data_IF_945477832643
#
_entry.id   IF_945477832643
#
_cell.length_a   1.000
_cell.length_b   1.000
_cell.length_c   1.000
_cell.angle_alpha   90.00
_cell.angle_beta   90.00
_cell.angle_gamma   90.00
#
_symmetry.space_group_name_H-M   'P 1'
#
loop_
_entity.id
_entity.type
_entity.pdbx_description
1 polymer ?
#
# COMPACT_ATOMS: atom_id res chain seq x y z
N UNK A 1 11.35 29.22 53.38
CA UNK A 1 10.58 29.51 52.46
C UNK A 1 10.98 30.03 51.59
N UNK A 2 11.40 31.30 50.99
CA UNK A 2 12.15 31.04 49.54
C UNK A 2 13.23 30.35 49.10
N UNK A 3 14.07 29.91 49.84
CA UNK A 3 15.18 29.01 49.36
C UNK A 3 14.55 27.70 48.92
N UNK A 4 13.66 27.24 49.55
CA UNK A 4 12.64 26.02 49.44
C UNK A 4 12.00 25.76 47.90
N UNK A 5 11.76 26.77 47.52
CA UNK A 5 10.94 27.56 46.21
C UNK A 5 11.74 27.19 45.14
N UNK A 6 12.71 28.15 45.56
CA UNK A 6 14.25 28.08 44.59
C UNK A 6 14.59 26.64 44.31
N UNK A 7 14.85 25.66 45.13
CA UNK A 7 15.31 24.26 45.47
C UNK A 7 14.48 23.51 44.51
N UNK A 8 12.85 23.68 44.68
CA UNK A 8 12.12 23.12 43.80
C UNK A 8 12.07 23.27 42.70
N UNK A 9 12.16 24.61 41.92
CA UNK A 9 12.06 25.37 40.60
C UNK A 9 12.89 24.50 39.84
N UNK A 10 14.42 24.57 40.68
CA UNK A 10 15.75 24.41 40.14
C UNK A 10 15.37 22.50 39.26
N UNK A 11 14.75 21.86 40.52
CA UNK A 11 14.30 20.32 40.48
C UNK A 11 13.94 20.28 39.59
N UNK A 12 12.50 20.76 39.64
CA UNK A 12 11.47 20.68 38.09
C UNK A 12 12.22 21.09 36.69
N UNK A 13 13.12 22.28 36.85
CA UNK A 13 13.67 22.72 35.58
C UNK A 13 14.24 21.28 35.01
N UNK A 14 15.55 20.95 36.27
CA UNK A 14 16.05 19.86 35.76
C UNK A 14 15.28 18.89 35.16
N UNK A 15 14.28 18.77 35.61
CA UNK A 15 13.37 17.32 35.42
C UNK A 15 13.00 17.44 34.06
N UNK A 16 12.90 18.34 33.66
CA UNK A 16 11.82 19.42 32.13
C UNK A 16 13.07 19.09 31.53
N UNK A 17 14.29 19.72 31.36
CA UNK A 17 15.23 19.40 30.77
C UNK A 17 15.67 17.83 30.09
N UNK A 18 15.71 16.74 31.13
CA UNK A 18 15.70 15.34 30.94
C UNK A 18 14.53 15.15 30.34
N UNK A 19 13.63 15.46 30.82
CA UNK A 19 12.27 14.81 30.26
C UNK A 19 11.89 15.36 28.36
N UNK A 20 12.37 16.17 28.43
CA UNK A 20 12.78 16.66 26.90
C UNK A 20 13.45 15.99 25.87
N UNK A 21 14.70 15.66 26.42
CA UNK A 21 15.67 14.81 26.14
C UNK A 21 15.17 13.22 25.46
N UNK A 22 14.71 12.93 26.72
CA UNK A 22 14.10 11.26 26.88
C UNK A 22 12.83 11.37 25.46
N UNK A 23 12.19 12.47 25.58
CA UNK A 23 10.74 12.11 24.68
C UNK A 23 11.46 12.91 23.17
N UNK A 24 12.07 13.38 23.01
CA UNK A 24 12.80 13.67 21.25
C UNK A 24 13.82 12.23 21.22
N UNK A 25 14.53 11.81 22.37
CA UNK A 25 15.18 10.04 21.92
C UNK A 25 13.65 9.31 21.19
N UNK A 26 12.74 8.85 22.38
CA UNK A 26 11.62 7.95 21.97
C UNK A 26 11.06 8.57 21.11
N UNK A 27 11.09 9.84 20.34
CA UNK A 27 10.10 10.39 19.42
C UNK A 27 11.23 9.81 18.01
N UNK A 28 12.21 10.00 18.10
CA UNK A 28 12.97 9.58 17.19
C UNK A 28 12.87 7.94 16.82
N UNK A 29 12.85 7.02 18.11
CA UNK A 29 13.06 5.67 17.76
C UNK A 29 11.71 5.25 16.95
N UNK A 30 10.36 5.79 17.51
CA UNK A 30 8.98 5.71 17.35
C UNK A 30 9.13 5.91 15.39
N UNK A 31 9.59 7.12 15.49
CA UNK A 31 9.49 7.57 13.80
C UNK A 31 10.30 6.79 13.02
N UNK A 32 11.42 6.03 13.07
CA UNK A 32 12.35 4.98 12.60
C UNK A 32 11.40 3.76 12.22
N UNK A 33 10.57 3.31 13.45
CA UNK A 33 10.09 2.38 13.45
C UNK A 33 8.83 2.57 12.29
N UNK A 34 8.29 3.59 12.73
CA UNK A 34 7.01 4.07 11.94
C UNK A 34 7.43 3.62 10.33
N UNK A 35 8.33 4.85 10.07
CA UNK A 35 8.71 4.73 8.85
C UNK A 35 9.47 3.11 7.87
N UNK A 36 9.43 2.57 8.70
CA UNK A 36 9.69 1.15 8.56
C UNK A 36 8.52 0.12 7.88
N UNK A 37 7.60 0.69 8.66
CA UNK A 37 6.47 -0.23 8.58
C UNK A 37 5.41 0.20 7.45
N UNK A 38 5.51 1.46 7.43
CA UNK A 38 5.32 2.25 6.03
C UNK A 38 5.75 2.03 4.82
N UNK A 39 7.15 1.88 4.71
CA UNK A 39 8.12 1.28 3.68
C UNK A 39 7.36 -0.07 3.30
N UNK A 40 7.29 -0.82 4.54
CA UNK A 40 6.62 -2.31 3.76
C UNK A 40 5.10 -2.73 3.37
N UNK A 41 4.21 -1.31 4.00
CA UNK A 41 3.24 -1.55 3.85
C UNK A 41 3.14 -0.92 2.02
N UNK A 42 3.70 0.14 1.93
CA UNK A 42 3.90 0.39 0.27
C UNK A 42 4.75 -0.07 -1.10
N UNK A 43 5.19 -0.83 -0.37
CA UNK A 43 5.97 -2.36 -1.19
C UNK A 43 4.95 -2.92 -1.58
N UNK A 44 4.02 -3.68 -0.53
CA UNK A 44 3.38 -4.61 -0.32
C UNK A 44 1.96 -4.14 -1.70
N UNK A 45 1.29 -3.24 -1.40
CA UNK A 45 0.80 -1.88 -2.32
C UNK A 45 1.10 -1.96 -3.59
N UNK A 46 2.30 -2.07 -3.66
CA UNK A 46 3.18 -1.82 -5.40
C UNK A 46 2.75 -3.33 -5.44
N UNK A 47 3.33 -4.30 -5.23
CA UNK A 47 3.61 -5.82 -5.43
C UNK A 47 1.55 -5.95 -5.52
N UNK A 48 1.01 -6.01 -4.98
CA UNK A 48 -0.68 -5.73 -5.31
C UNK A 48 -0.97 -5.10 -6.22
N UNK A 49 -0.56 -4.38 -6.87
CA UNK A 49 -0.77 -3.49 -7.91
C UNK A 49 -0.99 -4.12 -9.06
N UNK A 50 0.84 -4.98 -9.03
CA UNK A 50 0.81 -5.54 -10.31
C UNK A 50 0.56 -6.79 -10.14
N UNK A 51 0.13 -7.25 -9.35
CA UNK A 51 -0.91 -8.83 -9.40
C UNK A 51 -2.18 -8.35 -9.81
N UNK A 52 -2.79 -7.11 -9.61
CA UNK A 52 -3.85 -7.01 -10.06
C UNK A 52 -4.02 -6.72 -11.97
N UNK A 53 -2.75 -5.94 -12.20
CA UNK A 53 -2.51 -6.04 -14.11
C UNK A 53 -2.85 -7.12 -14.31
N UNK A 54 -1.82 -8.13 -13.81
CA UNK A 54 -1.49 -9.26 -13.92
C UNK A 54 -3.39 -10.47 -14.26
N UNK A 55 -3.77 -10.21 -13.26
CA UNK A 55 -5.35 -10.49 -12.91
C UNK A 55 -6.11 -10.48 -14.50
N UNK A 56 -6.33 -9.19 -14.38
CA UNK A 56 -6.82 -8.06 -15.15
C UNK A 56 -6.42 -8.37 -16.66
N UNK A 57 -5.43 -8.83 -17.01
CA UNK A 57 -4.78 -9.00 -18.41
C UNK A 57 -5.31 -10.90 -18.71
N UNK A 58 -5.50 -11.45 -17.36
CA UNK A 58 -5.42 -12.71 -17.93
C UNK A 58 -7.08 -13.01 -18.05
N UNK A 59 -7.91 -11.82 -17.20
CA UNK A 59 -9.24 -12.33 -16.79
C UNK A 59 -9.75 -11.94 -18.09
N UNK A 60 -9.91 -10.62 -19.11
CA UNK A 60 -10.62 -10.63 -20.10
C UNK A 60 -10.73 -10.65 -21.38
N UNK A 61 -9.45 -11.39 -22.01
CA UNK A 61 -9.75 -11.98 -23.53
C UNK A 61 -9.26 -13.38 -23.71
N UNK A 62 -8.38 -13.90 -23.11
CA UNK A 62 -7.57 -14.84 -23.54
C UNK A 62 -8.28 -16.29 -22.71
N UNK A 63 -8.78 -16.01 -21.94
CA UNK A 63 -9.38 -17.37 -21.18
C UNK A 63 -11.11 -16.97 -21.82
N UNK A 64 -11.78 -16.21 -22.05
CA UNK A 64 -13.13 -16.05 -22.89
C UNK A 64 -12.94 -16.87 -24.62
N UNK A 65 -12.08 -16.31 -25.31
CA UNK A 65 -11.29 -17.27 -26.64
C UNK A 65 -11.17 -18.91 -26.60
N UNK A 66 -10.53 -18.80 -25.25
CA UNK A 66 -9.86 -20.08 -25.29
C UNK A 66 -10.75 -20.99 -25.13
N UNK A 67 -11.98 -20.81 -23.96
CA UNK A 67 -13.03 -21.43 -23.77
C UNK A 67 -13.69 -21.73 -25.09
N UNK A 68 -13.96 -20.36 -25.54
CA UNK A 68 -14.66 -20.02 -27.07
C UNK A 68 -14.85 -21.26 -28.02
N UNK A 69 -12.92 -21.44 -28.25
CA UNK A 69 -12.35 -22.52 -28.73
C UNK A 69 -12.44 -23.78 -28.74
N UNK A 70 -11.76 -23.84 -27.92
CA UNK A 70 -11.49 -25.54 -27.00
C UNK A 70 -13.46 -25.99 -26.55
N UNK A 71 -13.87 -25.51 -26.24
CA UNK A 71 -15.21 -25.82 -25.20
C UNK A 71 -16.66 -26.03 -26.03
N UNK A 72 -16.50 -24.89 -26.63
CA UNK A 72 -17.49 -24.35 -27.66
C UNK A 72 -17.32 -24.67 -29.30
N UNK A 73 -15.80 -25.30 -29.50
CA UNK A 73 -15.66 -25.28 -31.25
C UNK A 73 -15.69 -24.24 -31.89
N UNK A 74 -16.10 -23.09 -31.38
CA UNK A 74 -15.77 -21.91 -32.18
C UNK A 74 -14.84 -21.63 -32.74
N UNK A 75 -15.31 -21.33 -34.03
CA UNK A 75 -14.11 -20.61 -35.11
C UNK A 75 -14.23 -19.40 -35.84
N UNK A 76 -13.16 -19.15 -35.91
CA UNK A 76 -13.42 -17.93 -36.86
C UNK A 76 -14.33 -17.61 -38.33
N UNK A 77 -15.22 -17.22 -38.12
CA UNK A 77 -15.98 -17.33 -40.08
C UNK A 77 -15.65 -16.87 -40.73
N UNK A 78 -15.98 -18.21 -41.83
CA UNK A 78 -15.00 -17.69 -43.47
C UNK A 78 -15.77 -16.73 -43.76
N UNK A 79 -14.82 -16.11 -44.86
CA UNK A 79 -15.78 -14.75 -45.85
C UNK A 79 -17.03 -15.52 -46.55
N UNK A 80 -17.07 -16.73 -46.44
CA UNK A 80 -18.33 -17.52 -46.87
C UNK A 80 -19.61 -17.50 -46.01
N UNK A 81 -19.42 -17.18 -44.78
CA UNK A 81 -20.67 -17.23 -43.39
C UNK A 81 -20.90 -15.84 -43.41
N UNK A 82 -20.14 -14.71 -43.77
CA UNK A 82 -21.06 -13.32 -43.30
C UNK A 82 -21.99 -13.10 -44.80
N UNK A 83 -22.87 -12.49 -43.39
CA UNK A 83 -23.99 -11.61 -44.54
C UNK A 83 -24.22 -10.87 -43.53
N UNK A 84 -24.15 -9.65 -44.67
CA UNK A 84 -24.29 -8.01 -44.45
C UNK A 84 -25.61 -8.01 -44.37
N UNK A 85 -26.51 -7.49 -43.41
CA UNK A 85 -27.95 -6.97 -43.11
C UNK A 85 -28.28 -5.82 -43.48
N UNK A 86 -27.93 -5.11 -44.40
CA UNK A 86 -28.32 -3.60 -44.33
C UNK A 86 -30.02 -3.07 -43.91
N UNK A 87 -30.09 -1.99 -42.91
CA UNK A 87 -30.96 -1.62 -42.50
C UNK A 87 -32.21 -1.13 -43.11
#
# INVERSE_FOLDING_TARGET
MSRLLLIVLLACTIASAIGVVYMRHRHRQLFVELSRLEHNRDELNIEFGRLQLEQATWAESNRVDQVSRERLGMKFPETGDIVVVRP
#
